data_IF_659448440063
#
_entry.id   IF_659448440063
#
_cell.length_a   1.000
_cell.length_b   1.000
_cell.length_c   1.000
_cell.angle_alpha   90.00
_cell.angle_beta   90.00
_cell.angle_gamma   90.00
#
_symmetry.space_group_name_H-M   'P 1'
#
loop_
_entity.id
_entity.type
_entity.pdbx_description
1 polymer ?
#
# COMPACT_ATOMS: atom_id res chain seq x y z
N UNK A 1 -1.61 8.07 -2.68
CA UNK A 1 -1.44 9.91 -2.68
C UNK A 1 -2.20 10.13 -0.77
N UNK A 2 -3.59 9.94 -0.66
CA UNK A 2 -4.11 10.69 0.19
C UNK A 2 -3.02 10.30 1.51
N UNK A 3 -2.69 9.23 1.81
CA UNK A 3 -2.12 8.53 3.00
C UNK A 3 -0.70 9.13 3.31
N UNK A 4 0.00 9.27 2.25
CA UNK A 4 1.58 9.36 2.44
C UNK A 4 1.99 10.69 1.03
N UNK A 5 1.24 11.64 0.43
CA UNK A 5 1.70 12.41 -0.37
C UNK A 5 0.49 13.78 -0.15
N UNK A 6 0.23 14.01 0.77
CA UNK A 6 -1.23 14.50 1.22
C UNK A 6 -1.09 16.24 0.37
N UNK A 7 0.54 16.34 0.94
CA UNK A 7 0.42 17.57 0.51
C UNK A 7 0.51 17.85 -1.68
N UNK A 8 0.69 17.06 -1.79
CA UNK A 8 0.83 16.67 -3.19
C UNK A 8 -0.81 17.17 -3.79
N UNK A 9 -1.68 16.11 -2.89
CA UNK A 9 -3.20 16.32 -3.67
C UNK A 9 -3.52 17.87 -2.93
N UNK A 10 -3.55 18.06 -1.97
CA UNK A 10 -3.81 19.16 -1.02
C UNK A 10 -3.21 20.92 -1.85
N UNK A 11 -2.11 20.52 -2.08
CA UNK A 11 -1.63 22.30 -2.40
C UNK A 11 -0.68 22.08 -3.48
N UNK A 12 -0.54 20.90 -4.42
CA UNK A 12 0.25 21.09 -5.22
C UNK A 12 1.66 20.81 -4.90
N UNK A 13 2.38 19.87 -3.91
CA UNK A 13 3.11 20.31 -3.34
C UNK A 13 4.08 19.22 -4.27
N UNK A 14 5.29 19.44 -4.67
CA UNK A 14 6.47 18.91 -6.16
C UNK A 14 7.15 17.99 -4.75
N UNK A 15 7.09 16.66 -5.39
CA UNK A 15 7.87 15.55 -4.77
C UNK A 15 9.03 14.99 -6.31
N UNK A 16 10.77 15.05 -5.85
CA UNK A 16 11.32 14.35 -6.52
C UNK A 16 10.71 12.71 -6.63
N UNK A 17 10.18 12.13 -7.78
CA UNK A 17 10.20 10.56 -7.82
C UNK A 17 10.94 10.19 -9.04
N UNK A 18 11.30 9.02 -8.80
CA UNK A 18 12.33 8.05 -9.86
C UNK A 18 12.21 6.64 -9.21
N UNK A 19 12.43 6.11 -10.31
CA UNK A 19 13.03 4.63 -10.65
C UNK A 19 14.18 4.53 -9.23
N UNK A 20 14.24 3.34 -8.60
CA UNK A 20 15.28 3.01 -7.29
C UNK A 20 15.99 1.74 -7.98
N UNK A 21 16.25 1.19 -9.39
CA UNK A 21 16.43 0.46 -10.16
C UNK A 21 16.78 0.62 -11.35
N UNK A 22 17.68 0.06 -11.88
CA UNK A 22 17.63 0.10 -13.70
C UNK A 22 18.13 1.67 -13.76
N UNK A 23 19.11 2.04 -13.33
CA UNK A 23 19.55 4.02 -13.03
C UNK A 23 20.74 3.78 -13.86
N UNK A 24 21.09 2.83 -15.12
CA UNK A 24 22.22 2.66 -15.40
C UNK A 24 21.73 2.66 -16.90
N UNK A 25 20.30 2.49 -17.06
CA UNK A 25 19.46 2.33 -18.29
C UNK A 25 18.34 3.26 -18.67
N UNK A 26 18.42 3.94 -19.85
CA UNK A 26 17.61 5.04 -20.32
C UNK A 26 16.16 4.58 -20.75
N UNK A 27 15.83 5.51 -19.32
CA UNK A 27 14.22 5.31 -19.89
C UNK A 27 13.33 5.69 -21.30
N UNK A 28 13.05 5.02 -21.94
CA UNK A 28 12.20 5.04 -22.88
C UNK A 28 10.55 5.30 -22.90
N UNK A 29 9.47 5.02 -22.00
CA UNK A 29 8.57 5.57 -21.59
C UNK A 29 8.42 6.70 -21.12
N UNK A 30 6.86 7.36 -21.20
CA UNK A 30 6.38 8.61 -20.76
C UNK A 30 5.10 7.75 -19.68
N UNK A 31 5.21 7.55 -18.56
CA UNK A 31 4.57 6.92 -17.25
C UNK A 31 3.75 8.60 -16.52
N UNK A 32 2.29 7.80 -16.11
CA UNK A 32 1.50 9.05 -14.87
C UNK A 32 1.14 7.67 -14.05
N UNK A 33 2.02 8.29 -12.62
CA UNK A 33 1.63 7.58 -11.21
C UNK A 33 0.47 7.95 -11.22
N UNK A 34 -0.58 6.89 -11.12
CA UNK A 34 -1.58 6.72 -10.03
C UNK A 34 -1.94 5.24 -8.93
N UNK A 35 -2.33 5.78 -7.66
CA UNK A 35 -2.91 5.13 -6.52
C UNK A 35 -3.40 4.02 -7.18
N UNK A 36 -3.28 3.38 -5.90
CA UNK A 36 -4.79 2.33 -6.18
C UNK A 36 -5.89 2.61 -5.25
N UNK A 37 -6.03 3.74 -5.42
CA UNK A 37 -7.45 4.55 -4.83
C UNK A 37 -8.26 4.18 -6.02
N UNK A 38 -10.07 4.31 -5.43
CA UNK A 38 -10.62 4.88 -6.98
C UNK A 38 -10.86 6.15 -6.67
N UNK A 39 -10.18 6.76 -6.04
CA UNK A 39 -10.47 8.57 -6.43
C UNK A 39 -9.55 8.67 -8.24
N UNK A 40 -10.21 9.77 -8.85
CA UNK A 40 -9.11 10.11 -9.90
C UNK A 40 -8.30 10.51 -9.22
N UNK A 41 -8.23 11.63 -8.25
CA UNK A 41 -7.71 12.53 -7.77
C UNK A 41 -6.29 11.75 -6.76
N UNK A 42 -6.19 10.31 -6.97
CA UNK A 42 -5.22 9.52 -6.38
C UNK A 42 -4.35 9.18 -7.32
N UNK A 43 -4.01 10.96 -8.51
CA UNK A 43 -2.51 10.52 -9.15
C UNK A 43 -1.53 11.83 -9.15
N UNK A 44 -0.25 11.18 -9.60
CA UNK A 44 0.29 12.63 -9.61
C UNK A 44 0.75 12.99 -10.78
N UNK A 45 0.31 14.70 -10.90
CA UNK A 45 0.38 15.55 -11.97
C UNK A 45 1.22 16.32 -12.39
N UNK A 46 2.10 16.41 -11.25
CA UNK A 46 3.29 17.08 -12.10
C UNK A 46 4.51 16.12 -11.37
N UNK A 47 5.58 16.28 -12.22
CA UNK A 47 7.03 15.27 -11.83
C UNK A 47 7.64 16.84 -11.76
N UNK A 48 9.20 16.81 -10.49
CA UNK A 48 10.03 17.62 -11.06
C UNK A 48 11.24 16.77 -11.92
N UNK A 49 11.48 17.39 -13.05
CA UNK A 49 12.06 16.88 -14.09
C UNK A 49 12.74 18.20 -14.99
N UNK A 50 14.05 17.95 -15.56
CA UNK A 50 14.93 18.28 -16.17
C UNK A 50 14.03 18.62 -17.90
N UNK A 51 13.02 18.01 -18.21
CA UNK A 51 12.61 18.20 -19.35
C UNK A 51 11.15 19.22 -19.77
N UNK A 52 11.57 19.91 -20.56
CA UNK A 52 10.12 21.13 -20.94
C UNK A 52 8.66 20.63 -20.14
N UNK A 53 8.60 19.61 -20.40
CA UNK A 53 7.12 18.95 -20.06
C UNK A 53 7.31 17.68 -18.85
N UNK A 54 6.56 18.29 -17.76
CA UNK A 54 6.79 17.85 -16.73
C UNK A 54 5.47 17.31 -16.27
N UNK A 55 4.47 16.89 -17.11
CA UNK A 55 3.29 16.16 -16.92
C UNK A 55 3.64 14.85 -16.96
N UNK A 56 4.39 14.14 -16.97
CA UNK A 56 4.78 12.47 -17.35
C UNK A 56 6.45 12.22 -16.38
N UNK A 57 6.44 11.19 -16.43
CA UNK A 57 7.89 10.63 -15.78
C UNK A 57 8.57 9.61 -16.86
N UNK A 58 10.01 10.10 -16.99
CA UNK A 58 10.05 9.07 -17.73
C UNK A 58 10.53 7.73 -17.16
N UNK A 59 9.83 6.92 -17.48
CA UNK A 59 9.89 5.38 -16.80
C UNK A 59 11.05 4.68 -17.81
N UNK A 60 11.19 3.07 -17.36
CA UNK A 60 11.81 1.90 -18.34
C UNK A 60 10.13 1.50 -18.59
N UNK A 61 10.67 0.72 -19.93
CA UNK A 61 9.69 -0.41 -19.94
C UNK A 61 9.11 -1.26 -18.70
N UNK A 62 8.08 -1.77 -18.24
CA UNK A 62 7.63 -2.90 -17.46
C UNK A 62 7.98 -4.34 -17.85
N UNK A 63 8.35 -4.75 -16.86
CA UNK A 63 8.68 -6.46 -17.23
C UNK A 63 7.80 -7.30 -16.27
N UNK A 64 6.79 -8.13 -16.63
CA UNK A 64 5.36 -9.27 -15.59
C UNK A 64 6.82 -9.85 -14.73
N UNK A 65 7.88 -10.10 -15.13
CA UNK A 65 8.61 -11.14 -14.04
C UNK A 65 9.25 -10.60 -13.29
N UNK A 66 9.79 -8.66 -13.05
CA UNK A 66 10.57 -8.29 -12.39
C UNK A 66 9.98 -7.32 -11.74
N UNK A 67 9.58 -7.40 -10.41
CA UNK A 67 9.36 -5.63 -9.59
C UNK A 67 10.32 -4.68 -9.53
N UNK A 68 9.40 -3.39 -10.03
CA UNK A 68 9.59 -2.44 -10.36
C UNK A 68 9.41 -0.81 -9.68
N UNK A 69 10.41 -1.05 -8.73
CA UNK A 69 9.86 0.14 -7.58
C UNK A 69 10.33 1.49 -7.70
N UNK A 70 9.27 2.56 -7.45
CA UNK A 70 9.83 3.69 -6.98
C UNK A 70 9.97 4.51 -5.90
N UNK A 71 11.05 5.29 -5.96
CA UNK A 71 10.79 5.88 -4.75
C UNK A 71 10.15 7.36 -4.77
N UNK A 72 9.79 7.83 -3.84
CA UNK A 72 9.27 9.21 -3.36
C UNK A 72 10.43 10.10 -2.41
N UNK A 73 10.53 10.91 -2.44
CA UNK A 73 11.42 11.56 -1.81
C UNK A 73 11.51 13.14 -1.12
N UNK A 74 12.17 13.27 -0.33
CA UNK A 74 11.79 14.91 0.76
C UNK A 74 10.63 14.89 1.53
N UNK A 75 10.34 13.78 1.52
CA UNK A 75 8.62 13.13 2.39
C UNK A 75 9.06 13.42 3.66
N UNK A 76 9.93 13.82 4.30
CA UNK A 76 10.07 13.45 5.60
C UNK A 76 9.54 14.74 6.78
N UNK A 77 8.04 15.83 6.23
CA UNK A 77 7.95 16.43 6.70
C UNK A 77 6.39 16.69 6.89
N UNK A 78 5.82 17.02 7.49
CA UNK A 78 4.49 16.79 7.54
C UNK A 78 3.55 15.43 6.99
N UNK A 79 3.81 14.35 5.98
CA UNK A 79 3.17 13.35 5.37
C UNK A 79 2.60 12.90 6.43
N UNK A 80 3.78 12.30 7.49
CA UNK A 80 3.52 11.02 7.78
C UNK A 80 2.52 11.38 9.04
N UNK A 81 2.27 12.55 9.38
CA UNK A 81 0.96 12.97 10.31
C UNK A 81 0.01 13.43 9.65
N UNK A 82 -0.40 14.10 8.69
CA UNK A 82 -1.33 14.67 8.23
C UNK A 82 -2.30 13.43 7.32
N UNK A 83 -1.37 12.67 6.56
CA UNK A 83 -2.31 11.58 5.88
C UNK A 83 -3.25 11.09 6.56
N UNK A 84 -4.71 11.10 5.48
CA UNK A 84 -5.42 10.13 5.68
C UNK A 84 -5.94 9.17 4.96
N UNK A 85 -6.75 8.34 5.76
CA UNK A 85 -7.07 6.74 5.58
C UNK A 85 -8.34 6.51 4.43
N UNK A 86 -8.55 7.36 3.34
CA UNK A 86 -8.91 7.58 1.93
C UNK A 86 -8.73 5.81 1.51
N UNK A 87 -10.10 5.31 1.70
CA UNK A 87 -10.73 3.88 0.76
C UNK A 87 -9.94 3.03 2.69
N UNK A 88 -9.83 3.60 3.70
CA UNK A 88 -9.62 2.66 4.40
C UNK A 88 -7.79 1.96 4.26
N UNK A 89 -6.85 2.83 3.30
CA UNK A 89 -5.54 2.65 3.29
C UNK A 89 -4.85 3.10 4.55
N UNK A 90 -4.64 2.44 5.77
CA UNK A 90 -4.04 2.78 6.83
C UNK A 90 -1.91 3.12 6.24
N UNK A 91 -2.00 3.49 7.19
CA UNK A 91 -0.34 3.60 7.95
C UNK A 91 0.50 2.63 6.76
N UNK A 92 1.65 2.75 6.41
CA UNK A 92 2.16 2.12 5.62
C UNK A 92 3.62 1.68 6.53
N UNK A 93 4.19 0.35 6.39
CA UNK A 93 5.00 -0.47 7.10
C UNK A 93 6.52 1.04 7.14
N UNK A 94 7.35 0.95 8.21
CA UNK A 94 8.31 2.22 8.48
C UNK A 94 9.88 1.43 9.05
N UNK A 95 10.19 1.56 8.30
CA UNK A 95 12.17 1.08 9.25
C UNK A 95 12.98 2.30 9.08
N UNK A 96 13.59 1.94 10.52
CA UNK A 96 14.67 2.91 10.88
C UNK A 96 15.77 2.21 10.51
N UNK A 97 16.63 2.92 9.15
CA UNK A 97 18.09 2.44 9.03
C UNK A 97 19.08 3.00 9.62
N UNK A 98 20.12 2.68 9.99
CA UNK A 98 21.40 3.60 10.25
C UNK A 98 22.35 2.77 9.74
N UNK A 99 23.48 4.15 8.82
CA UNK A 99 24.79 3.30 8.04
C UNK A 99 26.07 4.09 8.91
N UNK A 100 26.73 3.14 8.94
CA UNK A 100 28.14 2.93 9.47
C UNK A 100 28.93 2.18 9.14
N UNK A 101 30.34 2.68 8.67
CA UNK A 101 31.13 2.45 7.61
C UNK A 101 31.22 1.45 7.69
N UNK A 102 31.94 0.85 9.48
CA UNK A 102 32.31 -0.49 10.09
C UNK A 102 31.28 -1.57 10.39
N UNK A 103 30.13 -1.81 9.58
CA UNK A 103 29.13 -2.31 9.54
C UNK A 103 29.37 -3.69 8.23
N UNK A 104 29.13 -4.52 8.51
CA UNK A 104 29.80 -5.59 7.20
C UNK A 104 29.08 -5.41 6.43
N UNK A 105 27.88 -5.07 6.42
CA UNK A 105 26.66 -4.47 5.39
C UNK A 105 26.49 -2.71 5.16
N UNK A 106 27.31 -2.05 5.82
CA UNK A 106 27.42 -0.33 6.33
C UNK A 106 26.37 0.22 6.38
N UNK A 107 25.33 -0.79 6.82
CA UNK A 107 24.01 -0.17 7.46
C UNK A 107 23.52 -1.32 8.56
N UNK A 108 22.26 -1.28 9.53
CA UNK A 108 21.53 -1.88 9.63
C UNK A 108 19.92 -1.72 9.54
N UNK A 109 19.12 -2.32 10.17
CA UNK A 109 17.95 -1.91 10.58
C UNK A 109 18.10 -2.45 11.59
N UNK A 110 17.45 -0.56 12.93
CA UNK A 110 17.42 -0.71 13.69
C UNK A 110 15.93 -0.85 13.97
N UNK A 111 14.79 -0.80 13.31
CA UNK A 111 13.38 -1.38 13.98
C UNK A 111 12.25 -1.27 12.79
N UNK A 112 11.65 -2.00 13.29
CA UNK A 112 10.24 -2.54 11.71
C UNK A 112 9.12 -1.83 12.57
N UNK A 113 8.71 -0.73 12.04
CA UNK A 113 6.88 -0.44 12.85
C UNK A 113 6.47 -1.07 11.34
N UNK A 114 5.43 -2.16 12.29
CA UNK A 114 4.22 -2.59 10.83
C UNK A 114 3.53 -1.55 10.85
N UNK A 115 3.16 -1.26 9.38
CA UNK A 115 2.01 -0.86 8.58
C UNK A 115 0.54 -1.41 9.51
N UNK A 116 -0.89 -0.46 8.94
CA UNK A 116 -1.77 -0.84 9.46
C UNK A 116 -2.22 -1.92 9.17
N UNK A 117 -2.95 -2.90 9.59
CA UNK A 117 -3.57 -4.15 9.61
C UNK A 117 -5.23 -3.39 9.28
N UNK A 118 -5.91 -4.45 8.55
CA UNK A 118 -6.85 -4.28 7.82
C UNK A 118 -8.16 -3.95 9.65
N UNK A 119 -7.91 -5.15 10.47
CA UNK A 119 -8.35 -4.89 11.17
C UNK A 119 -9.04 -3.61 12.44
N UNK A 120 -7.55 -2.92 12.66
CA UNK A 120 -7.19 -2.03 13.24
C UNK A 120 -8.30 -0.63 12.46
N UNK A 121 -7.72 -0.49 11.34
CA UNK A 121 -8.15 0.13 10.42
C UNK A 121 -10.12 -0.22 10.29
N UNK A 122 -10.72 -1.48 10.85
CA UNK A 122 -12.06 -1.49 10.64
C UNK A 122 -12.60 -0.92 11.92
N UNK A 123 -11.49 -1.28 13.27
CA UNK A 123 -11.78 -0.53 14.66
C UNK A 123 -11.83 1.30 14.77
N UNK A 124 -11.22 1.58 14.00
CA UNK A 124 -11.23 2.85 13.63
C UNK A 124 -12.97 3.55 13.09
N UNK A 125 -13.12 3.32 12.27
CA UNK A 125 -14.87 2.88 12.11
C UNK A 125 -15.67 2.01 12.59
N UNK A 126 -15.21 1.67 13.66
CA UNK A 126 -16.31 0.93 15.01
C UNK A 126 -17.08 -0.53 14.53
N UNK A 127 -15.47 -1.16 13.75
CA UNK A 127 -16.06 -2.50 12.96
C UNK A 127 -15.23 -3.19 14.17
N UNK A 128 -15.63 -4.37 14.94
CA UNK A 128 -14.47 -4.70 15.94
C UNK A 128 -14.56 -6.23 15.52
N UNK A 129 -13.01 -7.02 15.03
CA UNK A 129 -13.14 -8.85 14.65
C UNK A 129 -14.03 -9.51 15.16
N UNK A 130 -14.24 -9.50 16.78
CA UNK A 130 -14.94 -10.74 17.52
C UNK A 130 -16.60 -10.40 17.12
N UNK A 131 -16.88 -9.26 16.74
CA UNK A 131 -18.24 -9.03 16.43
C UNK A 131 -18.50 -9.90 15.16
N UNK A 132 -17.37 -9.25 13.92
CA UNK A 132 -17.43 -9.66 12.76
C UNK A 132 -17.62 -11.10 12.60
N UNK A 133 -16.58 -11.95 13.38
CA UNK A 133 -16.51 -12.93 12.84
C UNK A 133 -17.61 -13.65 13.66
N UNK A 134 -18.20 -13.66 14.86
CA UNK A 134 -19.60 -13.82 15.19
C UNK A 134 -20.65 -13.78 14.31
N UNK A 135 -20.67 -12.98 13.57
CA UNK A 135 -21.45 -12.60 12.35
C UNK A 135 -21.49 -13.16 11.25
N UNK A 136 -20.36 -13.28 10.99
CA UNK A 136 -19.68 -14.30 10.20
C UNK A 136 -20.34 -15.69 10.21
N UNK A 137 -20.03 -16.04 11.31
CA UNK A 137 -19.64 -17.50 11.35
C UNK A 137 -21.70 -18.00 11.40
N UNK A 138 -22.43 -16.69 11.89
CA UNK A 138 -23.78 -17.48 12.08
C UNK A 138 -24.42 -17.18 10.42
N UNK A 139 -24.24 -16.36 9.94
CA UNK A 139 -24.25 -16.58 8.18
C UNK A 139 -23.63 -17.66 7.59
N UNK A 140 -22.58 -18.36 7.94
CA UNK A 140 -21.90 -19.36 6.84
C UNK A 140 -23.21 -20.68 7.81
N UNK A 141 -22.93 -20.67 8.94
CA UNK A 141 -24.05 -21.54 10.01
C UNK A 141 -25.32 -21.97 9.30
N UNK A 142 -25.86 -20.51 8.82
CA UNK A 142 -27.56 -20.70 8.32
C UNK A 142 -27.61 -21.07 7.23
N UNK A 143 -26.58 -20.80 5.70
CA UNK A 143 -25.61 -21.47 4.56
C UNK A 143 -25.64 -22.95 4.68
N UNK A 144 -25.25 -23.58 5.16
CA UNK A 144 -25.01 -24.71 5.74
C UNK A 144 -25.64 -25.48 6.13
N UNK A 145 -26.77 -25.12 6.79
CA UNK A 145 -28.54 -25.32 7.51
C UNK A 145 -29.21 -25.64 5.72
N UNK A 146 -29.24 -24.41 5.39
CA UNK A 146 -30.28 -24.28 4.08
C UNK A 146 -29.84 -25.35 2.99
N UNK A 147 -28.54 -25.80 3.10
CA UNK A 147 -27.71 -26.74 2.05
C UNK A 147 -27.47 -26.18 0.98
N UNK A 148 -26.72 -24.85 1.20
CA UNK A 148 -27.00 -23.71 0.10
C UNK A 148 -24.81 -23.74 -0.10
N UNK A 149 -24.43 -24.33 0.91
CA UNK A 149 -23.01 -24.49 1.14
C UNK A 149 -22.78 -25.60 1.87
N UNK A 150 -21.32 -26.37 1.31
CA UNK A 150 -20.92 -27.58 1.90
C UNK A 150 -20.37 -27.08 3.66
N UNK A 151 -20.62 -27.80 4.35
CA UNK A 151 -19.93 -27.49 5.72
C UNK A 151 -18.11 -27.22 5.46
N UNK A 152 -17.37 -27.70 4.84
CA UNK A 152 -16.10 -28.23 4.28
C UNK A 152 -15.70 -26.74 3.68
N UNK A 153 -16.11 -26.01 2.76
CA UNK A 153 -16.68 -25.20 2.25
C UNK A 153 -17.05 -23.36 3.19
N UNK A 154 -18.09 -23.89 3.92
CA UNK A 154 -18.25 -23.14 4.51
C UNK A 154 -17.10 -22.50 5.54
N UNK A 155 -16.33 -23.97 6.03
CA UNK A 155 -15.31 -23.40 6.65
C UNK A 155 -14.16 -22.77 6.54
N UNK A 156 -13.81 -22.65 4.81
CA UNK A 156 -12.97 -22.53 4.36
C UNK A 156 -12.96 -21.17 4.01
N UNK A 157 -14.01 -20.43 3.89
CA UNK A 157 -14.66 -18.78 3.77
C UNK A 157 -14.74 -18.51 5.42
N UNK A 158 -14.56 -19.11 5.94
CA UNK A 158 -14.57 -18.42 7.24
C UNK A 158 -12.94 -18.14 7.75
N UNK A 159 -12.55 -18.84 7.68
CA UNK A 159 -11.02 -19.18 7.93
C UNK A 159 -10.34 -17.99 6.74
N UNK A 160 -10.15 -17.94 5.78
CA UNK A 160 -10.12 -17.02 4.77
C UNK A 160 -10.67 -15.72 5.15
N UNK A 161 -11.73 -15.29 5.39
CA UNK A 161 -12.26 -14.09 6.82
C UNK A 161 -11.85 -13.84 7.46
N UNK A 162 -11.07 -15.01 8.38
CA UNK A 162 -10.63 -14.38 9.40
C UNK A 162 -9.16 -14.18 9.10
N UNK A 163 -8.55 -14.73 7.94
CA UNK A 163 -7.40 -14.38 8.12
C UNK A 163 -6.73 -12.78 7.36
N UNK A 164 -8.17 -12.82 6.71
CA UNK A 164 -7.74 -10.77 6.11
C UNK A 164 -7.57 -10.03 6.97
N UNK A 165 -8.12 -10.21 8.51
CA UNK A 165 -8.00 -9.10 9.64
C UNK A 165 -6.52 -8.79 10.39
N UNK A 166 -5.89 -9.96 9.89
CA UNK A 166 -4.18 -9.20 10.34
C UNK A 166 -3.61 -8.99 8.95
N UNK A 167 -3.60 -8.95 7.99
CA UNK A 167 -3.33 -8.86 6.74
C UNK A 167 -2.87 -7.28 6.75
N UNK A 168 -2.60 -6.39 5.82
CA UNK A 168 -2.04 -5.06 4.92
C UNK A 168 -3.59 -4.46 4.72
N UNK A 169 -3.63 -3.52 4.69
CA UNK A 169 -4.51 -2.75 3.94
C UNK A 169 -4.40 -2.81 2.51
N UNK A 170 -3.05 -3.04 2.16
CA UNK A 170 -2.36 -2.87 0.51
C UNK A 170 -2.43 -3.65 0.19
N UNK A 171 -2.22 -3.86 -1.40
CA UNK A 171 -2.34 -5.05 -2.31
C UNK A 171 -0.88 -5.71 -2.69
N UNK A 172 -1.03 -7.11 -2.32
CA UNK A 172 0.36 -8.06 -2.23
C UNK A 172 0.92 -7.83 -4.19
N UNK A 173 1.70 -7.85 -4.44
CA UNK A 173 2.79 -7.62 -5.84
C UNK A 173 1.70 -8.72 -6.93
N UNK A 174 0.86 -9.92 -6.38
CA UNK A 174 0.04 -10.34 -7.56
C UNK A 174 -1.23 -10.28 -7.67
N UNK A 175 -1.87 -9.15 -7.10
CA UNK A 175 -3.18 -8.97 -6.86
C UNK A 175 -3.87 -9.39 -5.83
N UNK A 176 -3.07 -10.53 -5.03
CA UNK A 176 -3.66 -10.97 -3.58
C UNK A 176 -3.26 -10.60 -2.69
N UNK A 177 -3.90 -9.93 -1.30
CA UNK A 177 -3.54 -9.89 0.12
C UNK A 177 -1.86 -9.75 0.22
N UNK A 178 -1.41 -8.78 0.91
CA UNK A 178 0.05 -9.61 1.51
C UNK A 178 0.00 -10.31 3.03
N UNK A 179 0.62 -11.30 2.84
CA UNK A 179 0.55 -12.51 4.20
C UNK A 179 0.68 -11.66 5.44
#
# INVERSE_FOLDING_TARGET
VFQSMLDHWAIGQPFPIMPIARLTEHPSRRGVLVDITCDSDGKVSQYISALDDNRFLPVHPLNESERYFMGFFLMGAYEDIMGDAHNLFGRVSEAHIYADADEPQRFWIEKIIPGTAVQDMLAQVQYFPNDLQRRMSELVRAKIQAGVVRPSVGMEILDQYMACFQQSTYCGPTGGLDP
#
